data_IF_107619712473
#
_entry.id   IF_107619712473
#
_cell.length_a   1.000
_cell.length_b   1.000
_cell.length_c   1.000
_cell.angle_alpha   90.00
_cell.angle_beta   90.00
_cell.angle_gamma   90.00
#
_symmetry.space_group_name_H-M   'P 1'
#
loop_
_entity.id
_entity.type
_entity.pdbx_description
1 polymer ?
#
# COMPACT_ATOMS: atom_id res chain seq x y z
N UNK A 1 -19.35 -8.01 4.50
CA UNK A 1 -18.61 -7.33 5.67
C UNK A 1 -19.11 -6.23 6.41
N UNK A 2 -19.65 -6.86 7.81
CA UNK A 2 -20.22 -5.94 8.70
C UNK A 2 -19.37 -4.64 9.12
N UNK A 3 -18.44 -4.72 9.43
CA UNK A 3 -17.22 -3.72 9.58
C UNK A 3 -15.91 -3.90 8.91
N UNK A 4 -15.08 -2.39 9.60
CA UNK A 4 -13.60 -2.39 8.69
C UNK A 4 -13.17 -3.06 10.02
N UNK A 5 -11.83 -3.43 9.75
CA UNK A 5 -11.20 -3.30 11.22
C UNK A 5 -9.70 -3.42 11.10
N UNK A 6 -8.83 -2.77 12.01
CA UNK A 6 -7.47 -2.56 12.21
C UNK A 6 -6.52 -4.15 11.13
N UNK A 7 -6.79 -5.18 11.49
CA UNK A 7 -6.24 -6.05 10.56
C UNK A 7 -6.24 -6.05 9.23
N UNK A 8 -7.31 -4.74 8.83
CA UNK A 8 -7.21 -5.06 6.85
C UNK A 8 -6.42 -3.84 6.89
N UNK A 9 -5.56 -3.07 7.51
CA UNK A 9 -4.13 -2.34 7.59
C UNK A 9 -2.66 -2.61 7.89
N UNK A 10 -3.14 -3.99 8.86
CA UNK A 10 -1.63 -4.48 9.32
C UNK A 10 -0.53 -5.04 8.10
N UNK A 11 -0.94 -4.78 7.16
CA UNK A 11 -0.53 -5.45 6.10
C UNK A 11 -0.22 -7.06 5.69
N UNK A 12 -1.46 -7.77 7.00
CA UNK A 12 -1.50 -9.54 6.82
C UNK A 12 -2.52 -9.86 5.99
N UNK A 13 -2.70 -11.42 6.03
CA UNK A 13 -3.52 -12.33 5.23
C UNK A 13 -4.97 -11.50 5.13
N UNK A 14 -5.43 -10.55 6.58
CA UNK A 14 -6.88 -10.20 5.85
C UNK A 14 -6.91 -8.89 4.67
N UNK A 15 -5.47 -8.45 5.06
CA UNK A 15 -5.65 -6.95 3.86
C UNK A 15 -5.54 -7.57 2.88
N UNK A 16 -4.59 -9.16 2.16
CA UNK A 16 -4.51 -9.25 0.81
C UNK A 16 -5.73 -9.75 0.41
N UNK A 17 -6.78 -10.73 1.33
CA UNK A 17 -7.56 -10.73 1.07
C UNK A 17 -8.79 -9.91 0.57
N UNK A 18 -8.61 -9.28 1.39
CA UNK A 18 -9.59 -7.48 1.16
C UNK A 18 -9.13 -7.01 -0.37
N UNK A 19 -7.83 -6.78 -0.66
CA UNK A 19 -7.62 -6.43 -1.74
C UNK A 19 -7.82 -7.58 -2.96
N UNK A 20 -7.92 -8.54 -2.87
CA UNK A 20 -8.13 -9.94 -3.68
C UNK A 20 -9.31 -9.60 -4.27
N UNK A 21 -10.53 -9.56 -2.86
CA UNK A 21 -11.97 -10.32 -2.86
C UNK A 21 -12.93 -8.34 -3.23
N UNK A 22 -11.92 -7.21 -3.18
CA UNK A 22 -12.86 -6.41 -3.13
C UNK A 22 -12.61 -5.09 -3.84
N UNK A 23 -11.39 -5.06 -3.73
CA UNK A 23 -10.61 -4.07 -4.59
C UNK A 23 -9.94 -4.79 -6.10
N UNK A 24 -9.61 -5.46 -6.46
CA UNK A 24 -9.27 -5.56 -7.35
C UNK A 24 -10.15 -6.33 -8.57
N UNK A 25 -11.74 -6.89 -8.36
CA UNK A 25 -12.97 -6.96 -9.29
C UNK A 25 -13.13 -5.84 -9.53
N UNK A 26 -13.29 -4.51 -8.70
CA UNK A 26 -13.94 -3.30 -9.07
C UNK A 26 -13.18 -2.24 -9.87
N UNK A 27 -11.38 -2.46 -9.24
CA UNK A 27 -10.67 -1.74 -10.55
C UNK A 27 -9.93 -2.44 -11.47
N UNK A 28 -10.40 -4.00 -12.04
CA UNK A 28 -9.43 -4.49 -12.68
C UNK A 28 -8.59 -4.34 -13.61
N UNK A 29 -7.55 -4.29 -14.45
CA UNK A 29 -6.87 -4.02 -14.89
C UNK A 29 -5.34 -4.60 -14.82
N UNK A 30 -4.57 -4.82 -16.15
CA UNK A 30 -3.40 -5.32 -16.19
C UNK A 30 -2.07 -4.84 -15.17
N UNK A 31 -2.25 -3.76 -15.01
CA UNK A 31 -1.20 -2.89 -13.98
C UNK A 31 -1.72 -3.35 -12.37
N UNK A 32 -2.68 -3.54 -11.66
CA UNK A 32 -3.42 -3.78 -11.04
C UNK A 32 -2.98 -5.25 -10.18
N UNK A 33 -3.18 -5.96 -11.45
CA UNK A 33 -3.25 -7.59 -11.29
C UNK A 33 -2.38 -8.55 -11.00
N UNK A 34 -1.03 -7.43 -10.94
CA UNK A 34 0.13 -8.09 -10.73
C UNK A 34 0.87 -8.20 -9.20
N UNK A 35 0.25 -7.27 -8.38
CA UNK A 35 0.05 -6.59 -7.38
C UNK A 35 1.33 -6.66 -6.72
N UNK A 36 2.83 -6.12 -7.45
CA UNK A 36 3.83 -6.04 -7.15
C UNK A 36 4.19 -4.32 -6.18
N UNK A 37 5.06 -4.19 -6.17
CA UNK A 37 5.31 -2.91 -5.39
C UNK A 37 5.26 -1.26 -5.94
N UNK A 38 5.21 -2.21 -7.33
CA UNK A 38 5.10 -0.92 -8.40
C UNK A 38 4.43 -1.29 -9.93
N UNK A 39 3.15 -0.09 -10.04
CA UNK A 39 2.86 -0.66 -11.45
C UNK A 39 3.93 0.03 -12.87
N UNK A 40 4.05 -1.38 -13.53
CA UNK A 40 5.38 -1.02 -14.38
C UNK A 40 4.19 -0.27 -15.74
N UNK A 41 4.74 1.10 -16.12
CA UNK A 41 4.16 1.54 -17.23
C UNK A 41 4.76 2.24 -18.35
N UNK A 42 4.50 1.69 -19.36
CA UNK A 42 5.40 2.48 -20.76
C UNK A 42 5.64 3.90 -20.84
N UNK A 43 6.55 4.54 -21.46
CA UNK A 43 7.99 3.43 -22.12
C UNK A 43 9.22 3.08 -20.86
N UNK A 44 8.28 2.92 -19.45
CA UNK A 44 9.76 2.03 -19.02
C UNK A 44 9.66 3.29 -17.62
N UNK A 45 8.46 3.77 -16.66
CA UNK A 45 8.48 4.13 -15.51
C UNK A 45 7.65 2.95 -14.47
N UNK A 46 8.17 2.70 -13.18
CA UNK A 46 7.57 2.42 -12.19
C UNK A 46 6.89 3.42 -11.81
N UNK A 47 5.86 2.86 -10.95
CA UNK A 47 4.96 4.48 -10.45
C UNK A 47 4.46 3.72 -9.14
N UNK A 48 4.36 3.94 -8.35
CA UNK A 48 4.50 3.33 -6.06
C UNK A 48 3.73 4.69 -5.62
N UNK A 49 2.86 4.02 -4.39
CA UNK A 49 2.25 5.10 -3.74
C UNK A 49 1.87 4.23 -2.37
N UNK A 50 2.34 5.29 -1.58
CA UNK A 50 1.97 4.88 -0.12
C UNK A 50 1.80 6.10 1.18
N UNK A 51 0.91 5.25 1.96
CA UNK A 51 0.41 6.52 2.68
C UNK A 51 1.46 6.16 4.50
N UNK A 52 1.62 6.85 5.17
CA UNK A 52 2.33 6.50 6.40
C UNK A 52 1.24 8.20 7.67
N UNK A 53 1.02 6.41 8.58
CA UNK A 53 0.29 7.05 9.38
C UNK A 53 0.64 6.60 10.86
N UNK A 54 2.48 6.56 11.17
CA UNK A 54 3.35 6.38 12.07
C UNK A 54 2.92 7.13 12.90
N UNK A 55 2.93 6.68 14.37
CA UNK A 55 2.74 7.54 15.57
C UNK A 55 3.67 7.47 16.63
N UNK A 56 4.07 8.10 17.53
CA UNK A 56 4.17 9.24 17.81
C UNK A 56 5.41 10.10 15.67
N UNK A 57 4.94 11.42 15.57
CA UNK A 57 5.82 12.01 14.56
C UNK A 57 7.42 11.85 14.27
N UNK A 58 7.72 12.00 15.28
CA UNK A 58 9.28 11.69 15.51
C UNK A 58 9.54 10.91 16.72
N UNK A 59 10.64 9.71 16.54
CA UNK A 59 10.82 8.73 17.21
C UNK A 59 12.39 8.42 16.89
N UNK A 60 12.81 7.44 17.91
CA UNK A 60 14.34 7.21 18.11
C UNK A 60 14.37 6.49 16.22
N UNK A 61 15.24 7.36 15.93
CA UNK A 61 16.04 6.66 14.68
C UNK A 61 15.57 7.65 13.30
N UNK A 62 14.62 8.28 14.05
CA UNK A 62 13.64 8.73 12.22
C UNK A 62 12.52 10.13 12.82
N UNK A 63 11.02 10.07 11.61
CA UNK A 63 10.54 10.72 11.19
C UNK A 63 9.36 10.19 10.26
N UNK A 64 8.10 10.84 10.49
CA UNK A 64 7.21 10.13 9.51
C UNK A 64 7.80 10.52 8.16
N UNK A 65 8.56 12.13 7.80
CA UNK A 65 9.22 13.00 6.36
C UNK A 65 9.85 11.55 6.02
N UNK A 66 10.90 11.04 7.14
CA UNK A 66 11.98 10.23 6.76
C UNK A 66 11.72 8.84 6.11
N UNK A 67 10.48 8.40 7.16
CA UNK A 67 9.66 7.25 6.22
C UNK A 67 9.16 7.26 5.55
N UNK A 68 8.37 8.56 5.14
CA UNK A 68 7.70 8.22 4.11
C UNK A 68 8.81 8.62 2.77
N UNK A 69 9.69 9.32 2.75
CA UNK A 69 10.81 8.94 1.64
C UNK A 69 11.31 7.74 1.62
N UNK A 70 12.04 6.86 2.64
CA UNK A 70 12.48 5.90 2.24
C UNK A 70 11.12 4.79 1.90
N UNK A 71 10.55 4.91 2.60
CA UNK A 71 9.64 4.35 2.21
C UNK A 71 8.93 3.99 0.54
N UNK A 72 9.07 5.14 -0.24
CA UNK A 72 8.79 5.02 -1.34
C UNK A 72 9.88 5.64 -2.36
N UNK A 73 10.88 6.18 -2.01
CA UNK A 73 12.26 6.39 -2.86
C UNK A 73 13.01 5.66 -2.68
#
# INVERSE_FOLDING_TARGET
MKQVSLEMGSGGRLMQEFIRERLLPVFKNRYLDELHDSAFLPPGMAFTTDSYTVDPIFFPGGDIGSLSVNGTV
#
